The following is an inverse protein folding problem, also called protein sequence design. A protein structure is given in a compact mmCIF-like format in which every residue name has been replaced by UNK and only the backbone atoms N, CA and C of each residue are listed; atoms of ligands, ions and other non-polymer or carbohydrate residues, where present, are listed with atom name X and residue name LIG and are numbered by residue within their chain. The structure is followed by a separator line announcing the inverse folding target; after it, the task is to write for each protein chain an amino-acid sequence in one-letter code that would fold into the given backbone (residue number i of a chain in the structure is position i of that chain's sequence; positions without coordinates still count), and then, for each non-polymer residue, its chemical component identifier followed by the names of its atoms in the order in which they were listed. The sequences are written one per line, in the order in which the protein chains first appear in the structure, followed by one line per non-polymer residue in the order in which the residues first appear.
data_IF_805674164016
#
_entry.id   IF_805674164016
#
_cell.length_a   1.000
_cell.length_b   1.000
_cell.length_c   1.000
_cell.angle_alpha   90.00
_cell.angle_beta   90.00
_cell.angle_gamma   90.00
#
_symmetry.space_group_name_H-M   'P 1'
#
loop_
_entity.id
_entity.type
_entity.pdbx_description
1 polymer ?
#
# COMPACT_ATOMS: atom_id res chain seq x y z
N UNK A 1 22.44 7.24 19.47
CA UNK A 1 21.36 6.18 18.85
C UNK A 1 20.00 6.67 19.17
N UNK A 2 19.50 7.34 18.72
CA UNK A 2 17.67 7.02 19.03
C UNK A 2 17.28 5.96 19.02
N UNK A 3 16.26 5.58 20.17
CA UNK A 3 15.65 4.10 20.61
C UNK A 3 14.95 3.88 19.34
N UNK A 4 14.47 2.94 18.91
CA UNK A 4 13.39 2.51 17.50
C UNK A 4 12.28 3.75 18.97
N UNK A 5 11.83 4.33 19.58
CA UNK A 5 11.02 4.78 19.98
C UNK A 5 10.99 6.11 20.03
N UNK A 6 12.12 6.92 20.01
CA UNK A 6 12.70 8.32 19.66
C UNK A 6 11.70 8.87 18.52
N UNK A 7 10.39 8.99 18.23
CA UNK A 7 9.96 9.68 16.85
C UNK A 7 10.22 11.47 16.79
N UNK A 8 10.82 11.63 18.12
CA UNK A 8 10.84 13.36 17.75
C UNK A 8 12.69 13.35 18.03
N UNK A 9 13.09 12.85 17.56
CA UNK A 9 14.64 12.97 17.28
C UNK A 9 15.11 13.81 16.41
N UNK A 10 14.23 15.09 16.09
CA UNK A 10 14.71 15.87 14.37
C UNK A 10 14.36 15.14 13.62
N UNK A 11 14.66 13.70 13.09
CA UNK A 11 14.02 13.05 11.78
C UNK A 11 12.80 13.07 11.95
N UNK A 12 11.92 13.74 11.80
CA UNK A 12 10.83 13.55 11.57
C UNK A 12 9.90 12.72 10.30
N UNK A 13 10.16 11.64 9.95
CA UNK A 13 9.77 10.61 8.70
C UNK A 13 8.54 10.64 8.82
N UNK A 14 7.43 10.55 8.09
CA UNK A 14 6.43 10.08 8.23
C UNK A 14 6.39 8.48 7.57
N UNK A 15 5.13 7.92 8.36
CA UNK A 15 5.34 6.47 7.76
C UNK A 15 5.23 5.91 6.27
N UNK A 16 4.72 6.85 5.73
CA UNK A 16 4.53 7.05 3.94
C UNK A 16 5.89 7.23 3.44
N UNK A 17 6.60 8.54 3.83
CA UNK A 17 7.66 8.25 3.59
C UNK A 17 8.86 7.41 3.73
N UNK A 18 8.89 6.77 4.86
CA UNK A 18 9.65 5.41 5.07
C UNK A 18 9.10 4.60 4.46
N UNK A 19 7.67 4.19 3.52
CA UNK A 19 7.61 3.03 3.10
C UNK A 19 7.83 3.52 1.91
N UNK A 20 8.02 4.51 0.84
CA UNK A 20 8.20 4.55 0.23
C UNK A 20 9.85 4.20 -0.43
N UNK A 21 10.61 5.45 0.32
CA UNK A 21 11.64 5.02 0.46
C UNK A 21 12.67 3.47 0.78
N UNK A 22 12.22 2.73 1.98
CA UNK A 22 12.67 1.05 2.44
C UNK A 22 11.62 0.27 0.98
N UNK A 23 11.18 0.68 0.02
CA UNK A 23 9.95 0.14 -0.86
C UNK A 23 10.87 0.34 -2.28
N UNK A 24 11.80 1.30 -2.59
CA UNK A 24 12.99 1.18 -3.39
C UNK A 24 14.20 0.67 -2.78
N UNK A 25 14.16 0.36 -1.56
CA UNK A 25 15.62 -0.13 -1.20
C UNK A 25 15.86 -1.80 -1.27
N UNK A 26 14.52 -2.41 -1.07
CA UNK A 26 14.02 -3.51 -1.32
C UNK A 26 13.86 -4.08 -2.67
N UNK A 27 13.29 -3.16 -3.79
CA UNK A 27 13.73 -3.11 -4.68
C UNK A 27 14.67 -3.53 -5.26
N UNK A 28 15.87 -2.82 -4.89
CA UNK A 28 17.36 -2.57 -5.56
C UNK A 28 17.95 -3.68 -5.36
N UNK A 29 17.19 -4.83 -4.01
CA UNK A 29 17.67 -5.96 -3.97
C UNK A 29 16.66 -7.08 -4.50
N UNK A 30 15.86 -7.20 -4.68
CA UNK A 30 14.79 -8.36 -5.37
C UNK A 30 14.18 -7.33 -6.68
N UNK A 31 14.41 -8.21 -7.58
CA UNK A 31 13.88 -7.64 -9.32
C UNK A 31 12.26 -8.03 -8.91
N UNK A 32 11.72 -8.81 -8.48
CA UNK A 32 10.61 -9.01 -8.51
C UNK A 32 9.15 -8.34 -7.81
N UNK A 33 10.29 -7.08 -6.80
CA UNK A 33 9.62 -6.24 -6.04
C UNK A 33 8.99 -4.98 -7.71
N UNK A 34 7.85 -4.94 -7.82
CA UNK A 34 6.76 -4.27 -8.23
C UNK A 34 5.87 -3.36 -7.57
N UNK A 35 5.49 -2.17 -8.48
CA UNK A 35 4.60 -1.29 -7.80
C UNK A 35 3.22 -1.09 -8.87
N UNK A 36 2.36 -1.20 -7.77
CA UNK A 36 0.62 -0.88 -8.88
C UNK A 36 0.15 0.44 -7.83
N UNK A 37 -0.36 1.24 -9.08
CA UNK A 37 -1.31 2.42 -8.17
C UNK A 37 -2.11 3.12 -8.82
N UNK A 38 -3.23 3.42 -8.47
CA UNK A 38 -4.43 4.15 -9.07
C UNK A 38 -4.53 5.33 -8.81
N UNK A 39 -3.42 5.95 -9.91
CA UNK A 39 -2.86 7.36 -9.68
C UNK A 39 -2.73 8.04 -8.79
N UNK A 40 -1.88 7.38 -7.56
CA UNK A 40 -2.14 7.80 -6.22
C UNK A 40 -0.43 7.81 -5.60
N UNK A 41 0.50 8.30 -6.88
CA UNK A 41 1.91 7.68 -6.70
C UNK A 41 2.44 8.61 -5.58
N UNK A 42 2.11 9.53 -6.01
CA UNK A 42 2.74 10.77 -5.02
C UNK A 42 2.45 10.78 -3.57
N UNK A 43 0.32 10.66 -3.60
CA UNK A 43 0.27 11.05 -2.36
C UNK A 43 0.45 9.94 -1.26
N UNK A 44 1.01 8.52 -1.66
CA UNK A 44 0.90 7.23 -1.02
C UNK A 44 2.53 7.02 -0.98
N UNK A 45 3.60 7.54 -1.56
CA UNK A 45 5.08 7.68 -1.63
C UNK A 45 5.73 6.65 -2.17
N UNK A 46 4.38 5.90 -2.89
CA UNK A 46 5.06 4.89 -4.02
C UNK A 46 5.53 5.33 -5.51
N UNK A 47 5.67 6.37 -5.68
CA UNK A 47 6.24 6.97 -6.47
C UNK A 47 7.43 7.09 -6.45
N UNK A 48 8.54 6.98 -5.21
CA UNK A 48 9.84 6.73 -5.05
C UNK A 48 10.70 5.86 -5.25
N UNK A 49 9.33 4.32 -5.55
CA UNK A 49 9.88 3.09 -6.42
C UNK A 49 9.55 3.54 -8.09
N UNK A 50 9.24 4.28 -8.39
CA UNK A 50 8.89 4.34 -9.83
C UNK A 50 9.84 5.42 -10.11
N UNK A 51 10.41 6.26 -9.40
CA UNK A 51 12.04 7.22 -9.41
C UNK A 51 13.06 6.65 -10.05
N UNK A 52 12.70 5.33 -8.89
CA UNK A 52 14.17 4.64 -8.90
C UNK A 52 14.08 3.55 -9.79
N UNK A 53 12.96 2.88 -10.36
CA UNK A 53 12.89 1.72 -10.85
C UNK A 53 11.60 2.13 -12.08
N UNK A 54 11.85 3.17 -13.24
CA UNK A 54 10.84 3.55 -14.00
C UNK A 54 9.62 2.14 -14.27
N UNK A 55 10.21 1.35 -15.04
CA UNK A 55 9.41 0.06 -15.40
C UNK A 55 8.83 -1.30 -14.25
N UNK A 56 8.93 -0.43 -13.00
CA UNK A 56 8.60 -1.36 -12.20
C UNK A 56 7.18 -1.05 -11.23
N UNK A 57 6.76 0.61 -11.77
CA UNK A 57 5.48 1.34 -11.48
C UNK A 57 4.32 0.88 -12.38
N UNK A 58 3.44 0.27 -12.16
CA UNK A 58 2.69 0.67 -12.87
C UNK A 58 1.21 1.53 -12.52
N UNK A 59 0.90 2.45 -13.54
CA UNK A 59 -0.37 3.08 -12.90
C UNK A 59 -1.39 2.44 -14.00
N UNK A 60 -2.62 2.44 -13.17
CA UNK A 60 -3.61 1.78 -13.56
C UNK A 60 -4.94 3.14 -13.87
N UNK A 61 -4.23 4.22 -13.66
CA UNK A 61 -5.70 5.06 -13.15
C UNK A 61 -6.72 5.20 -12.34
N UNK A 62 -7.41 5.98 -12.08
CA UNK A 62 -8.06 6.27 -11.05
C UNK A 62 -9.25 4.91 -10.86
N UNK A 63 -8.42 3.57 -10.98
CA UNK A 63 -9.35 2.08 -10.93
C UNK A 63 -9.26 1.42 -9.97
N UNK A 64 -9.61 1.24 -8.44
CA UNK A 64 -9.18 0.55 -7.77
C UNK A 64 -9.32 -0.56 -7.67
N UNK A 65 -10.45 -1.35 -8.76
CA UNK A 65 -11.10 -2.63 -8.84
C UNK A 65 -9.61 -3.54 -9.64
N UNK A 66 -9.27 -2.46 -10.81
CA UNK A 66 -8.27 -2.90 -11.67
C UNK A 66 -6.90 -3.25 -10.79
N UNK A 67 -6.42 -2.16 -9.80
CA UNK A 67 -5.33 -1.96 -9.35
C UNK A 67 -5.13 -3.29 -8.58
N UNK A 68 -5.97 -4.11 -7.94
CA UNK A 68 -5.92 -5.31 -7.40
C UNK A 68 -5.96 -6.61 -8.34
N UNK A 69 -6.68 -6.35 -9.51
CA UNK A 69 -6.37 -7.38 -10.41
C UNK A 69 -5.51 -7.31 -11.30
N UNK A 70 -4.81 -6.42 -11.54
CA UNK A 70 -3.69 -6.22 -11.96
C UNK A 70 -2.37 -6.91 -10.88
N UNK A 71 -2.70 -6.45 -9.46
CA UNK A 71 -1.24 -7.04 -8.47
C UNK A 71 -1.61 -8.09 -8.35
N UNK A 72 -3.11 -8.87 -8.54
CA UNK A 72 -3.04 -10.59 -8.33
C UNK A 72 -2.23 -11.02 -9.58
N UNK A 73 -2.68 -10.79 -10.87
CA UNK A 73 -1.97 -10.98 -12.01
C UNK A 73 -0.67 -10.98 -12.11
N UNK A 74 0.39 -9.90 -11.48
CA UNK A 74 1.73 -9.85 -11.24
C UNK A 74 2.36 -11.32 -10.47
N UNK A 75 1.40 -11.43 -9.24
CA UNK A 75 1.67 -12.02 -8.04
C UNK A 75 2.01 -13.27 -8.80
N UNK A 76 0.54 -13.63 -9.39
CA UNK A 76 0.60 -14.88 -10.56
C UNK A 76 1.68 -15.58 -10.82
N UNK A 77 2.28 -14.52 -11.96
CA UNK A 77 3.32 -14.56 -12.34
C UNK A 77 4.88 -14.62 -11.86
N UNK A 78 4.80 -14.53 -10.57
CA UNK A 78 5.99 -14.42 -9.93
C UNK A 78 6.25 -13.36 -9.64
N UNK A 79 5.94 -12.19 -9.95
CA UNK A 79 6.61 -11.00 -9.17
C UNK A 79 5.82 -10.85 -7.64
N UNK A 80 6.03 -9.19 -6.47
CA UNK A 80 5.87 -9.36 -5.46
C UNK A 80 5.24 -7.94 -5.73
N UNK A 81 3.93 -7.67 -5.58
CA UNK A 81 3.52 -6.52 -5.85
C UNK A 81 2.62 -6.14 -4.55
N UNK A 82 3.50 -4.70 -4.76
CA UNK A 82 2.80 -3.34 -3.79
C UNK A 82 1.71 -2.63 -4.27
N UNK A 83 0.55 -3.17 -4.04
CA UNK A 83 -0.51 -1.74 -4.86
C UNK A 83 -1.08 -1.37 -3.72
N UNK A 84 -0.74 0.20 -4.19
CA UNK A 84 -0.62 1.24 -2.97
C UNK A 84 -1.84 1.86 -3.59
N UNK A 85 -2.75 2.86 -2.64
CA UNK A 85 -4.29 3.26 -2.53
C UNK A 85 -4.32 3.88 -1.53
N UNK A 86 -5.47 4.95 -1.18
CA UNK A 86 -5.41 5.39 0.62
C UNK A 86 -6.72 3.89 0.63
N UNK A 87 -6.75 3.65 1.80
CA UNK A 87 -7.28 3.10 2.98
C UNK A 87 -8.93 2.86 2.21
N UNK A 88 -10.14 3.85 2.10
CA UNK A 88 -10.86 4.24 2.19
C UNK A 88 -11.16 3.23 0.97
N UNK A 89 -10.51 3.48 -0.40
CA UNK A 89 -10.59 3.13 -1.89
C UNK A 89 -10.53 1.69 -1.96
N UNK A 90 -8.80 1.10 -0.66
CA UNK A 90 -8.59 -0.03 -0.79
C UNK A 90 -9.86 -0.86 0.03
N UNK A 91 -10.27 -0.91 0.34
CA UNK A 91 -11.53 -1.44 1.08
C UNK A 91 -12.84 -1.55 0.97
N UNK A 92 -13.00 0.06 0.59
CA UNK A 92 -14.93 -0.14 -0.47
C UNK A 92 -15.12 -0.25 -1.39
N UNK A 93 -13.82 0.41 -2.44
CA UNK A 93 -13.78 0.04 -3.97
C UNK A 93 -13.03 -1.24 -4.18
N UNK A 94 -12.02 -1.58 -3.91
CA UNK A 94 -11.13 -2.96 -4.33
C UNK A 94 -11.51 -3.84 -3.40
N UNK A 95 -12.47 -3.97 -2.56
CA UNK A 95 -12.43 -5.30 -0.87
C UNK A 95 -12.66 -6.30 -1.46
N UNK A 96 -13.31 -6.19 -3.16
CA UNK A 96 -14.13 -7.61 -3.10
C UNK A 96 -12.68 -8.57 -4.42
N UNK A 97 -12.11 -7.48 -4.58
CA UNK A 97 -10.82 -7.86 -5.83
C UNK A 97 -10.02 -8.11 -4.57
N UNK A 98 -9.66 -7.66 -3.54
CA UNK A 98 -8.64 -8.09 -2.52
C UNK A 98 -8.96 -9.47 -2.08
N UNK A 99 -10.07 -9.55 -1.53
CA UNK A 99 -10.78 -11.00 -0.89
C UNK A 99 -10.48 -12.07 -2.55
N UNK A 100 -10.83 -12.09 -3.03
CA UNK A 100 -11.50 -13.03 -4.33
C UNK A 100 -9.62 -13.12 -4.82
N UNK A 101 -8.97 -11.73 -5.54
CA UNK A 101 -8.13 -12.35 -6.45
C UNK A 101 -6.82 -12.52 -5.64
N UNK A 102 -6.46 -12.00 -5.02
CA UNK A 102 -5.86 -11.70 -3.50
C UNK A 102 -5.15 -12.62 -2.33
N UNK A 103 -6.35 -12.68 -1.39
CA UNK A 103 -6.46 -13.50 -0.18
C UNK A 103 -6.99 -14.83 0.02
N UNK A 104 -8.23 -14.88 -1.74
CA UNK A 104 -8.48 -16.42 -1.53
C UNK A 104 -7.36 -17.52 -2.30
N UNK A 105 -6.77 -17.05 -3.28
CA UNK A 105 -5.99 -17.55 -4.05
C UNK A 105 -4.39 -17.63 -3.25
N UNK A 106 -4.47 -16.66 -2.01
CA UNK A 106 -3.27 -16.96 -1.01
C UNK A 106 -2.07 -16.10 -1.77
N UNK A 107 -1.58 -15.27 -2.96
CA UNK A 107 -0.91 -14.53 -3.34
C UNK A 107 -0.58 -13.41 -2.96
N UNK A 108 0.94 -13.67 -2.98
CA UNK A 108 1.98 -12.11 -2.47
C UNK A 108 1.77 -10.99 -2.27
N UNK A 109 0.34 -10.43 -2.86
CA UNK A 109 0.17 -8.95 -3.02
C UNK A 109 0.38 -8.71 -1.48
N UNK A 110 0.95 -7.56 -1.55
CA UNK A 110 0.93 -6.56 -0.34
C UNK A 110 0.30 -5.35 -0.66
N UNK A 111 -0.91 -5.46 0.07
CA UNK A 111 -1.86 -4.24 0.08
C UNK A 111 -1.30 -2.86 1.02
N UNK A 112 -1.24 -1.87 0.29
CA UNK A 112 -0.98 -0.83 1.56
C UNK A 112 -1.67 0.29 1.41
N UNK A 113 -2.64 0.29 2.16
CA UNK A 113 -3.22 1.37 2.53
C UNK A 113 -2.89 2.80 3.56
N UNK A 114 -2.55 3.87 2.74
CA UNK A 114 -2.61 4.87 3.51
C UNK A 114 -3.77 5.74 3.69
N UNK A 115 -3.70 6.51 4.68
CA UNK A 115 -4.13 7.24 5.00
C UNK A 115 -5.77 6.61 6.02
N UNK A 116 -5.09 5.99 6.78
CA UNK A 116 -6.56 5.02 7.65
C UNK A 116 -7.19 6.34 8.40
N UNK A 117 -8.39 5.35 9.63
CA UNK A 117 -8.74 6.32 10.34
C UNK A 117 -9.17 8.11 9.77
N UNK A 118 -8.82 8.95 10.07
CA UNK A 118 -9.34 10.42 10.05
C UNK A 118 -8.47 11.22 9.88
N UNK A 119 -6.63 10.37 9.84
CA UNK A 119 -5.84 11.08 9.43
C UNK A 119 -5.48 12.09 8.06
N UNK A 120 -6.40 11.60 7.10
CA UNK A 120 -6.44 12.87 6.01
C UNK A 120 -7.16 13.91 6.00
N UNK A 121 -7.47 14.09 7.58
CA UNK A 121 -8.30 15.41 8.03
C UNK A 121 -8.88 16.51 6.74
N UNK A 122 -8.65 17.17 6.62
CA UNK A 122 -9.02 18.44 5.26
C UNK A 122 -9.65 17.74 4.44
N UNK A 123 -9.50 16.59 3.92
CA UNK A 123 -9.97 15.90 2.65
C UNK A 123 -11.26 15.42 3.19
N UNK A 124 -11.95 15.19 4.48
CA UNK A 124 -13.06 15.00 4.84
C UNK A 124 -13.75 13.65 4.49
N UNK A 125 -14.89 13.77 5.53
CA UNK A 125 -15.31 12.48 5.75
C UNK A 125 -15.39 11.38 4.13
N UNK A 126 -15.47 12.07 3.03
CA UNK A 126 -15.16 10.87 1.80
C UNK A 126 -13.93 10.19 1.46
N UNK A 127 -12.86 10.81 2.42
CA UNK A 127 -11.44 10.25 2.56
C UNK A 127 -11.31 9.47 3.54
N UNK A 128 -11.76 9.62 4.34
CA UNK A 128 -11.91 9.39 6.05
C UNK A 128 -12.59 7.22 5.97
N UNK A 129 -11.96 6.55 6.48
CA UNK A 129 -11.66 5.19 6.35
C UNK A 129 -11.71 4.86 7.98
N UNK A 130 -12.45 4.35 8.65
CA UNK A 130 -12.86 4.12 9.68
C UNK A 130 -13.45 2.44 9.93
N UNK A 131 -13.32 1.84 8.36
CA UNK A 131 -13.85 0.74 8.62
C UNK A 131 -12.96 -0.34 8.01
N UNK A 132 -11.58 -0.08 8.11
CA UNK A 132 -10.57 -0.85 7.22
C UNK A 132 -10.27 -1.66 7.71
N UNK A 133 -10.29 -1.55 8.99
CA UNK A 133 -9.14 -2.80 10.47
C UNK A 133 -10.67 -3.89 10.08
N UNK A 134 -11.88 -3.72 10.35
CA UNK A 134 -13.20 -4.35 10.42
C UNK A 134 -13.18 -5.05 8.84
N UNK A 135 -12.80 -4.60 7.96
CA UNK A 135 -13.34 -5.31 6.61
C UNK A 135 -12.35 -6.21 6.29
N UNK A 136 -10.72 -5.84 6.67
CA UNK A 136 -9.79 -6.12 6.01
C UNK A 136 -9.90 -7.79 7.20
N UNK A 137 -9.86 -7.55 8.41
CA UNK A 137 -9.67 -9.02 9.37
C UNK A 137 -10.76 -10.10 8.93
N UNK A 138 -12.02 -9.35 8.51
CA UNK A 138 -13.23 -10.27 8.19
C UNK A 138 -12.79 -11.21 7.15
N UNK A 139 -11.42 -11.23 6.29
CA UNK A 139 -10.96 -11.74 4.47
C UNK A 139 -10.20 -13.02 5.37
N UNK A 140 -10.68 -14.21 5.77
CA UNK A 140 -9.50 -15.02 5.33
C UNK A 140 -8.27 -14.88 4.24
N UNK A 141 -7.10 -15.33 5.12
CA UNK A 141 -5.80 -15.60 4.95
C UNK A 141 -5.25 -13.80 4.67
N UNK A 142 -6.04 -13.28 5.23
CA UNK A 142 -5.86 -11.53 5.11
C UNK A 142 -4.64 -11.65 6.48
N UNK A 143 -3.24 -10.84 6.45
CA UNK A 143 -2.76 -10.46 7.44
C UNK A 143 -2.69 -8.64 7.29
N UNK A 144 -3.48 -8.43 8.79
CA UNK A 144 -3.59 -7.14 9.07
C UNK A 144 -2.49 -6.53 9.88
N UNK A 145 -1.27 -5.70 9.44
CA UNK A 145 -0.41 -4.51 10.10
C UNK A 145 -0.80 -3.53 10.06
N UNK A 146 -1.03 -2.91 11.53
CA UNK A 146 -1.03 -1.36 11.90
C UNK A 146 0.41 -1.26 12.69
N UNK A 147 1.00 -0.27 11.29
CA UNK A 147 1.98 0.33 12.06
C UNK A 147 2.16 1.62 13.07
N UNK A 148 2.71 1.64 14.63
CA UNK A 148 2.59 3.10 15.26
C UNK A 148 3.03 3.79 14.53
N UNK A 149 4.15 3.77 14.28
CA UNK A 149 5.37 4.44 13.47
C UNK A 149 5.94 4.38 12.46
N UNK A 150 6.89 5.40 12.67
CA UNK A 150 7.55 4.61 10.46
C UNK A 150 9.21 3.53 11.11
N UNK A 151 9.33 3.19 12.14
CA UNK A 151 10.14 1.96 11.99
C UNK A 151 9.65 0.76 12.46
#
# INVERSE_FOLDING_TARGET
MGTAWNVYDGNKMSSGAMYGRTLAELAAKDPRIVGVTADLAKSTNIGLLGEAFPDRLFNVGIAEQNLFGVAAGLAKVGFIPFASTFAIFACLRGGEQIRTDCAYQKLPVKVIATHGGVSFGAAGSTHHCIEDFAIMRAIPNMTVVIPADAY
#
